data_IF_132482597859
#
_entry.id   IF_132482597859
#
_cell.length_a   1.000
_cell.length_b   1.000
_cell.length_c   1.000
_cell.angle_alpha   90.00
_cell.angle_beta   90.00
_cell.angle_gamma   90.00
#
_symmetry.space_group_name_H-M   'P 1'
#
loop_
_entity.id
_entity.type
_entity.pdbx_description
1 polymer ?
#
# COMPACT_ATOMS: atom_id res chain seq x y z
N UNK A 1 -5.48 1.66 6.99
CA UNK A 1 -5.77 1.05 6.19
C UNK A 1 -6.86 -0.29 6.32
N UNK A 2 -7.17 -0.41 7.72
CA UNK A 2 -7.42 -1.57 8.72
C UNK A 2 -8.52 -2.23 7.89
N UNK A 3 -9.63 -1.21 8.03
CA UNK A 3 -11.06 -1.86 7.04
C UNK A 3 -10.71 -2.23 5.47
N UNK A 4 -9.69 -2.23 4.75
CA UNK A 4 -9.66 -2.56 3.49
C UNK A 4 -8.94 -3.64 3.46
N UNK A 5 -7.96 -4.32 4.38
CA UNK A 5 -7.57 -5.33 4.54
C UNK A 5 -7.99 -6.29 5.52
N UNK A 6 -9.31 -5.96 6.58
CA UNK A 6 -10.24 -6.58 6.72
C UNK A 6 -11.17 -7.49 5.97
N UNK A 7 -11.83 -6.54 5.19
CA UNK A 7 -12.36 -6.95 4.42
C UNK A 7 -11.66 -7.98 3.53
N UNK A 8 -10.56 -7.82 2.54
CA UNK A 8 -9.69 -8.47 1.94
C UNK A 8 -9.56 -9.62 2.20
N UNK A 9 -9.35 -9.87 4.20
CA UNK A 9 -9.27 -11.01 4.78
C UNK A 9 -10.40 -12.05 5.12
N UNK A 10 -11.59 -11.35 5.13
CA UNK A 10 -12.59 -11.69 5.92
C UNK A 10 -13.15 -12.59 4.57
N UNK A 11 -13.06 -11.54 2.93
CA UNK A 11 -13.30 -12.36 2.03
C UNK A 11 -12.03 -13.42 1.41
N UNK A 12 -11.19 -13.85 2.55
CA UNK A 12 -10.22 -14.96 1.95
C UNK A 12 -9.48 -14.61 1.03
N UNK A 13 -9.01 -13.42 0.72
CA UNK A 13 -7.93 -12.96 -0.65
C UNK A 13 -6.69 -13.23 -0.30
N UNK A 14 -6.15 -14.11 -1.28
CA UNK A 14 -4.50 -14.28 -0.58
C UNK A 14 -3.95 -13.51 -1.30
N UNK A 15 -4.00 -12.46 -2.35
CA UNK A 15 -2.98 -11.15 -3.23
C UNK A 15 -3.78 -10.39 -3.17
N UNK A 16 -3.30 -9.61 -2.90
CA UNK A 16 -3.67 -7.82 -3.05
C UNK A 16 -2.73 -7.00 -4.00
N UNK A 17 -3.63 -6.49 -4.88
CA UNK A 17 -2.90 -5.08 -5.89
C UNK A 17 -3.22 -3.47 -4.83
N UNK A 18 -3.08 -2.87 -4.35
CA UNK A 18 -2.77 -2.01 -3.75
C UNK A 18 -2.41 -0.54 -4.43
N UNK A 19 -1.81 0.73 -4.00
CA UNK A 19 -1.52 1.52 -4.73
C UNK A 19 -1.42 2.86 -4.34
N UNK A 20 -1.22 3.71 -5.02
CA UNK A 20 -1.20 5.11 -4.06
C UNK A 20 -2.12 5.80 -3.95
N UNK A 21 -3.05 5.39 -2.98
CA UNK A 21 -4.56 5.33 -2.38
C UNK A 21 -5.05 7.36 -2.21
N UNK A 22 -5.40 7.60 -3.18
CA UNK A 22 -5.19 9.35 -2.76
C UNK A 22 -4.09 10.39 -3.02
N UNK A 23 -3.23 9.86 -3.58
CA UNK A 23 -2.01 10.27 -3.91
C UNK A 23 -2.24 11.67 -5.15
N UNK A 24 -3.27 11.72 -5.72
CA UNK A 24 -3.44 12.39 -7.05
C UNK A 24 -4.17 13.71 -6.81
N UNK A 25 -6.08 13.44 -7.54
CA UNK A 25 -6.69 14.19 -7.36
C UNK A 25 -6.80 14.79 -5.79
N UNK A 26 -6.86 14.12 -5.18
CA UNK A 26 -7.17 13.72 -3.38
C UNK A 26 -5.77 14.75 -2.77
N UNK A 27 -4.65 14.69 -3.10
CA UNK A 27 -3.59 15.30 -2.54
C UNK A 27 -3.13 14.78 -0.79
N UNK A 28 -3.24 13.29 -0.82
CA UNK A 28 -2.97 12.70 -0.07
C UNK A 28 -1.11 12.60 0.05
N UNK A 29 -0.67 13.17 1.19
CA UNK A 29 0.85 13.12 0.83
C UNK A 29 0.99 11.38 0.70
N UNK A 30 2.31 10.61 -0.44
CA UNK A 30 2.07 9.59 -0.33
C UNK A 30 3.16 8.88 0.60
N UNK A 31 3.95 9.29 1.09
CA UNK A 31 4.66 8.32 2.35
C UNK A 31 4.10 8.44 3.55
N UNK A 32 2.66 9.35 3.57
CA UNK A 32 1.92 8.79 4.94
C UNK A 32 1.01 7.92 4.56
N UNK A 33 0.12 7.85 3.17
CA UNK A 33 -0.62 6.86 3.13
C UNK A 33 0.26 5.69 2.81
N UNK A 34 1.90 5.42 2.65
CA UNK A 34 2.72 3.92 2.17
C UNK A 34 3.00 3.98 3.38
N UNK A 35 3.45 4.63 4.56
CA UNK A 35 3.33 4.70 6.02
C UNK A 35 2.46 3.96 6.83
N UNK A 36 0.85 4.74 6.40
CA UNK A 36 -0.53 3.93 6.74
C UNK A 36 -0.78 2.40 6.59
N UNK A 37 -0.37 2.26 5.06
CA UNK A 37 -0.34 0.66 4.85
C UNK A 37 1.16 -0.47 5.53
N UNK A 38 1.98 0.22 5.88
CA UNK A 38 2.87 -0.49 6.07
C UNK A 38 2.99 -0.79 8.08
N UNK A 39 1.87 0.22 8.71
CA UNK A 39 1.72 0.27 9.74
C UNK A 39 0.42 -0.66 9.83
N UNK A 40 -0.42 -0.90 9.10
CA UNK A 40 -1.88 -1.88 9.23
C UNK A 40 -1.26 -3.19 8.88
N UNK A 41 -0.22 -3.55 7.68
CA UNK A 41 0.46 -4.63 7.12
C UNK A 41 1.11 -5.35 8.49
N UNK A 42 2.37 -4.40 9.25
CA UNK A 42 2.85 -5.15 10.32
C UNK A 42 1.47 -5.42 11.44
N UNK A 43 0.42 -5.49 11.73
CA UNK A 43 -0.67 -5.94 12.96
C UNK A 43 -0.51 -7.07 12.79
N UNK A 44 -0.57 -7.83 13.83
CA UNK A 44 -1.19 -8.81 14.22
C UNK A 44 -1.90 -9.91 13.55
N UNK A 45 -3.41 -8.84 13.37
CA UNK A 45 -4.14 -9.43 12.45
C UNK A 45 -3.77 -9.77 10.92
N UNK A 46 -3.15 -9.08 10.34
CA UNK A 46 -3.07 -8.83 8.81
C UNK A 46 -1.60 -9.59 8.61
N UNK A 47 -0.61 -10.12 9.63
CA UNK A 47 0.74 -10.29 9.15
C UNK A 47 0.75 -11.83 8.01
N UNK A 48 -0.14 -12.71 8.02
CA UNK A 48 0.11 -13.83 7.66
C UNK A 48 -1.27 -13.98 6.58
N UNK A 49 -2.12 -13.24 7.10
CA UNK A 49 -3.14 -13.39 6.12
C UNK A 49 -3.12 -13.33 4.34
N UNK A 50 -2.07 -12.46 3.80
CA UNK A 50 -2.19 -12.31 2.53
C UNK A 50 -0.63 -13.05 2.34
N UNK A 51 -0.68 -13.62 1.02
CA UNK A 51 0.64 -14.48 0.00
C UNK A 51 1.57 -13.25 -0.69
N UNK A 52 0.20 -12.56 -1.24
CA UNK A 52 1.45 -11.71 -2.46
C UNK A 52 0.65 -10.57 -2.21
N UNK A 53 1.38 -9.12 -1.82
CA UNK A 53 0.77 -7.81 -1.69
C UNK A 53 1.83 -6.84 -3.15
N UNK A 54 1.43 -6.30 -4.18
CA UNK A 54 1.62 -5.51 -4.69
C UNK A 54 1.21 -4.25 -4.57
N UNK A 55 2.05 -3.24 -4.59
CA UNK A 55 1.67 -1.84 -4.55
C UNK A 55 2.44 -1.15 -6.16
N UNK A 56 1.29 -1.43 -7.25
CA UNK A 56 1.34 -0.98 -8.62
C UNK A 56 0.60 0.60 -8.92
N UNK A 57 2.67 1.35 -8.78
CA UNK A 57 2.40 2.69 -8.42
C UNK A 57 2.68 3.17 -9.93
N UNK A 58 1.73 3.52 -10.80
CA UNK A 58 2.02 4.23 -12.17
C UNK A 58 2.55 5.59 -11.88
N UNK A 59 3.65 6.18 -11.67
CA UNK A 59 3.55 7.46 -11.77
C UNK A 59 4.84 8.31 -13.06
N UNK A 60 4.15 8.83 -14.18
CA UNK A 60 4.64 10.04 -15.07
C UNK A 60 5.20 10.96 -14.75
N UNK A 61 5.02 11.58 -13.55
CA UNK A 61 5.37 12.51 -13.20
C UNK A 61 7.01 12.66 -12.91
N UNK A 62 7.52 14.05 -13.47
CA UNK A 62 8.89 14.14 -13.06
C UNK A 62 9.28 14.07 -12.01
N UNK A 63 11.13 13.31 -11.54
CA UNK A 63 10.79 12.51 -10.59
C UNK A 63 10.26 11.64 -10.00
N UNK A 64 9.46 11.05 -10.43
CA UNK A 64 8.42 9.87 -9.68
C UNK A 64 8.14 9.83 -8.33
N UNK A 65 7.42 11.03 -7.30
CA UNK A 65 7.76 11.48 -6.51
C UNK A 65 7.27 9.96 -5.51
N UNK A 66 6.10 9.85 -5.94
CA UNK A 66 4.93 8.99 -5.34
C UNK A 66 5.05 7.77 -5.61
N UNK A 67 5.86 7.34 -6.73
CA UNK A 67 6.88 5.99 -6.82
C UNK A 67 7.57 5.99 -5.70
N UNK A 68 8.12 7.03 -5.44
CA UNK A 68 9.76 6.31 -4.89
C UNK A 68 9.21 6.49 -3.49
N UNK A 69 8.39 7.49 -2.59
CA UNK A 69 7.40 6.89 -1.37
C UNK A 69 7.54 5.84 -1.50
N UNK A 70 6.69 5.05 -2.26
CA UNK A 70 6.28 3.43 -2.40
C UNK A 70 7.46 2.79 -2.09
N UNK A 71 8.22 2.92 -2.88
CA UNK A 71 9.22 2.07 -3.15
C UNK A 71 10.41 2.37 -2.08
N UNK A 72 10.53 2.94 -1.50
CA UNK A 72 11.21 3.70 -0.36
C UNK A 72 10.61 2.82 1.49
N UNK A 73 9.29 2.92 1.01
CA UNK A 73 8.77 2.03 2.44
C UNK A 73 8.53 0.88 2.26
N UNK A 74 8.91 0.07 1.16
CA UNK A 74 8.34 -1.77 0.95
C UNK A 74 9.45 -2.20 0.38
N UNK A 75 10.90 -1.65 0.21
CA UNK A 75 12.03 -1.88 -0.31
C UNK A 75 12.02 -2.74 -1.22
N UNK A 76 11.61 -2.45 -2.31
CA UNK A 76 11.76 -3.24 -3.71
C UNK A 76 13.08 -4.14 -3.57
N UNK A 77 12.63 -5.62 -2.95
CA UNK A 77 13.34 -6.88 -3.12
C UNK A 77 13.28 -7.61 -4.19
#
# INVERSE_FOLDING_TARGET
ADYVLAVAKDQAQKNLVLGAWGCGVFRNPPEQVAAAFAQSLRQPEFADCFERIVFAVYDRSPGKAVFKAFAAQFQAA
#
